data_IF_664169929167
#
_entry.id   IF_664169929167
#
_cell.length_a   1.000
_cell.length_b   1.000
_cell.length_c   1.000
_cell.angle_alpha   90.00
_cell.angle_beta   90.00
_cell.angle_gamma   90.00
#
_symmetry.space_group_name_H-M   'P 1'
#
loop_
_entity.id
_entity.type
_entity.pdbx_description
1 polymer ?
#
# COMPACT_ATOMS: atom_id res chain seq x y z
N UNK A 1 25.00 21.57 -51.76
CA UNK A 1 24.68 21.75 -50.65
C UNK A 1 24.33 22.50 -49.88
N UNK A 2 23.71 22.40 -49.13
CA UNK A 2 23.23 23.56 -47.97
C UNK A 2 23.48 22.75 -46.37
N UNK A 3 24.10 23.86 -46.27
CA UNK A 3 24.49 23.35 -44.59
C UNK A 3 24.32 24.67 -43.19
N UNK A 4 24.57 24.11 -42.60
CA UNK A 4 24.32 25.29 -41.53
C UNK A 4 25.48 26.42 -40.65
N UNK A 5 25.71 27.36 -40.59
CA UNK A 5 26.63 28.27 -40.47
C UNK A 5 26.38 28.59 -39.44
N UNK A 6 27.34 28.65 -38.62
CA UNK A 6 27.73 30.10 -36.82
C UNK A 6 28.10 31.23 -37.81
N UNK A 7 27.19 32.77 -37.49
CA UNK A 7 27.30 33.86 -37.61
C UNK A 7 27.61 34.46 -36.24
N UNK A 8 29.38 34.93 -36.07
CA UNK A 8 29.11 35.67 -34.66
C UNK A 8 29.19 36.92 -35.05
N UNK A 9 28.08 37.77 -34.11
CA UNK A 9 27.48 38.96 -33.82
C UNK A 9 27.99 39.73 -32.79
N UNK A 10 27.87 40.61 -32.25
CA UNK A 10 28.13 41.60 -31.11
C UNK A 10 27.14 41.28 -29.88
N UNK A 11 25.64 40.69 -30.28
CA UNK A 11 25.17 40.50 -29.90
C UNK A 11 24.77 38.73 -29.67
N UNK A 12 25.66 38.36 -29.67
CA UNK A 12 25.86 36.45 -29.89
C UNK A 12 26.01 35.79 -31.05
N UNK A 13 26.02 34.78 -31.41
CA UNK A 13 25.92 33.68 -32.47
C UNK A 13 24.88 33.42 -33.01
N UNK A 14 24.77 33.31 -34.22
CA UNK A 14 23.53 33.17 -34.70
C UNK A 14 23.46 31.94 -35.80
N UNK A 15 22.86 31.28 -36.10
CA UNK A 15 22.43 30.00 -37.21
C UNK A 15 22.24 30.80 -38.64
N UNK A 16 22.28 30.30 -39.39
CA UNK A 16 22.15 30.60 -40.78
C UNK A 16 22.23 29.34 -41.88
N UNK A 17 21.05 28.66 -42.67
CA UNK A 17 21.02 27.77 -43.52
C UNK A 17 21.40 28.55 -44.72
N UNK A 18 22.48 28.02 -45.01
CA UNK A 18 24.03 28.59 -46.49
C UNK A 18 24.11 27.56 -47.67
N UNK A 19 23.91 28.26 -48.25
CA UNK A 19 24.50 27.28 -49.96
C UNK A 19 25.69 27.86 -50.83
N UNK A 20 26.58 26.83 -50.95
CA UNK A 20 27.69 27.71 -51.55
C UNK A 20 27.79 27.60 -53.14
N UNK A 21 28.14 28.75 -53.87
CA UNK A 21 28.07 28.79 -54.94
C UNK A 21 29.42 29.41 -55.57
N UNK A 22 29.66 29.32 -57.05
CA UNK A 22 31.01 30.02 -57.52
C UNK A 22 30.87 31.36 -58.17
N UNK A 23 31.99 32.31 -58.26
CA UNK A 23 31.49 33.62 -58.63
C UNK A 23 33.02 34.40 -58.75
N UNK A 24 33.64 34.48 -60.00
CA UNK A 24 34.85 34.44 -60.69
C UNK A 24 35.93 33.86 -59.91
N UNK A 25 35.62 32.22 -60.09
CA UNK A 25 36.63 31.64 -59.71
C UNK A 25 36.97 31.33 -57.95
N UNK A 26 35.97 32.08 -57.50
CA UNK A 26 36.37 31.72 -56.02
C UNK A 26 34.87 31.46 -55.48
N UNK A 27 34.99 30.41 -54.21
CA UNK A 27 33.35 29.78 -53.55
C UNK A 27 33.17 30.78 -52.70
N UNK A 28 31.60 31.18 -53.06
CA UNK A 28 31.13 31.79 -52.21
C UNK A 28 29.77 31.56 -50.98
N UNK A 29 29.08 31.92 -50.43
CA UNK A 29 28.30 31.25 -49.71
C UNK A 29 26.88 32.00 -50.09
N UNK A 30 25.88 31.99 -50.06
CA UNK A 30 24.69 32.94 -50.41
C UNK A 30 23.80 32.20 -48.52
N UNK A 31 23.16 33.18 -48.05
CA UNK A 31 22.38 32.96 -47.19
C UNK A 31 20.73 32.77 -47.95
N UNK A 32 20.10 31.18 -47.05
CA UNK A 32 19.24 31.18 -47.96
C UNK A 32 18.14 31.67 -46.80
N UNK A 33 17.74 31.63 -45.67
CA UNK A 33 17.48 32.00 -44.59
C UNK A 33 18.21 31.69 -43.13
N UNK A 34 17.80 32.62 -42.20
CA UNK A 34 18.37 32.98 -40.77
C UNK A 34 17.59 31.90 -39.72
N UNK A 35 18.48 31.01 -39.08
CA UNK A 35 17.38 29.95 -38.46
C UNK A 35 17.08 30.85 -36.87
N UNK A 36 17.87 31.61 -36.53
CA UNK A 36 17.97 32.16 -35.05
C UNK A 36 19.44 32.58 -34.13
N UNK A 37 18.79 33.07 -33.29
CA UNK A 37 19.95 33.16 -32.11
C UNK A 37 20.49 31.92 -32.14
N UNK A 38 21.88 31.11 -31.96
CA UNK A 38 22.18 30.05 -30.96
C UNK A 38 22.17 29.85 -29.69
N UNK A 39 21.02 28.61 -29.24
CA UNK A 39 21.04 28.87 -27.67
C UNK A 39 21.30 27.03 -27.63
N UNK A 40 22.02 27.01 -26.75
CA UNK A 40 22.59 25.17 -26.35
C UNK A 40 23.21 24.29 -27.80
N UNK A 41 23.44 24.97 -28.93
CA UNK A 41 24.03 24.30 -29.64
C UNK A 41 22.71 24.49 -30.91
N UNK A 42 21.38 24.85 -30.59
CA UNK A 42 20.46 24.75 -31.31
C UNK A 42 20.23 26.27 -31.84
N UNK A 43 19.20 26.58 -32.72
CA UNK A 43 18.42 27.83 -32.94
C UNK A 43 17.30 28.41 -32.26
N UNK A 44 17.67 29.29 -31.43
CA UNK A 44 16.46 29.65 -30.44
C UNK A 44 15.43 30.23 -31.50
N UNK A 45 14.42 29.27 -31.10
CA UNK A 45 12.86 30.20 -31.86
C UNK A 45 12.63 31.04 -31.30
N UNK A 46 11.94 32.08 -32.10
CA UNK A 46 11.16 33.31 -31.02
C UNK A 46 9.90 32.67 -31.22
N UNK A 47 9.42 32.08 -29.74
CA UNK A 47 7.79 31.84 -29.46
C UNK A 47 6.82 33.29 -29.36
N UNK A 48 6.09 33.65 -30.13
CA UNK A 48 4.89 34.61 -29.10
C UNK A 48 4.29 33.71 -28.38
N UNK A 49 3.84 34.93 -27.32
CA UNK A 49 3.25 34.07 -25.93
C UNK A 49 1.58 34.08 -26.88
N UNK A 50 1.00 34.68 -27.89
CA UNK A 50 0.00 34.34 -28.20
C UNK A 50 -0.09 33.34 -29.34
N UNK A 51 0.75 33.12 -29.61
CA UNK A 51 1.00 31.89 -30.82
C UNK A 51 1.08 30.40 -29.94
N UNK A 52 1.04 30.67 -28.53
CA UNK A 52 1.07 29.10 -27.99
C UNK A 52 -0.16 28.96 -27.69
N UNK A 53 -0.83 27.21 -27.73
CA UNK A 53 -1.62 26.82 -27.36
C UNK A 53 -1.77 25.73 -26.46
N UNK A 54 -2.32 25.62 -25.50
CA UNK A 54 -2.37 24.20 -24.75
C UNK A 54 -3.14 23.31 -25.63
N UNK A 55 -2.37 22.02 -25.80
CA UNK A 55 -2.72 20.99 -26.43
C UNK A 55 -3.36 19.76 -25.70
N UNK A 56 -2.75 19.85 -24.38
CA UNK A 56 -3.45 18.63 -23.67
C UNK A 56 -2.60 19.14 -22.06
N UNK A 57 -3.78 18.64 -21.03
CA UNK A 57 -3.43 18.50 -19.68
C UNK A 57 -3.62 17.74 -19.49
N UNK A 58 -2.59 16.68 -18.46
CA UNK A 58 -2.09 15.66 -17.80
C UNK A 58 -2.20 15.80 -16.40
N UNK A 59 -2.85 14.81 -15.58
CA UNK A 59 -2.50 14.47 -13.86
C UNK A 59 -1.30 13.57 -13.90
N UNK A 60 -0.41 14.39 -13.05
CA UNK A 60 1.35 14.08 -13.63
C UNK A 60 2.01 13.62 -12.21
N UNK A 61 1.88 14.33 -11.01
CA UNK A 61 2.81 14.62 -10.21
C UNK A 61 2.69 12.97 -9.12
N UNK A 62 1.26 12.85 -8.96
CA UNK A 62 1.19 11.81 -8.32
C UNK A 62 1.26 10.53 -8.96
N UNK A 63 1.17 10.70 -10.22
CA UNK A 63 1.37 9.37 -11.21
C UNK A 63 2.83 9.36 -11.50
N UNK A 64 3.90 9.94 -11.46
CA UNK A 64 5.15 9.78 -10.97
C UNK A 64 5.68 9.58 -9.79
N UNK A 65 4.99 9.93 -8.56
CA UNK A 65 5.20 9.32 -7.36
C UNK A 65 4.84 8.00 -7.08
N UNK A 66 4.12 7.61 -7.46
CA UNK A 66 3.48 5.94 -7.67
C UNK A 66 4.25 5.14 -8.38
N UNK A 67 4.77 6.16 -9.78
CA UNK A 67 5.95 5.05 -10.98
C UNK A 67 7.20 4.88 -10.20
N UNK A 68 7.31 5.45 -9.41
CA UNK A 68 8.65 5.50 -8.70
C UNK A 68 9.08 4.65 -7.68
N UNK A 69 7.87 4.61 -6.86
CA UNK A 69 7.60 3.75 -5.69
C UNK A 69 7.32 2.39 -6.40
N UNK A 70 6.31 2.08 -7.49
CA UNK A 70 6.37 0.40 -8.16
C UNK A 70 8.14 0.46 -9.08
N UNK A 71 8.54 0.97 -9.40
CA UNK A 71 10.13 0.57 -9.60
C UNK A 71 10.56 0.50 -8.53
N UNK A 72 11.23 1.24 -7.69
CA UNK A 72 11.97 0.56 -6.29
C UNK A 72 11.22 -0.51 -5.56
N UNK A 73 9.88 -0.71 -5.42
CA UNK A 73 9.57 -2.18 -5.54
C UNK A 73 9.27 -3.39 -6.32
N UNK A 74 10.26 -3.09 -7.54
CA UNK A 74 10.38 -3.79 -8.69
C UNK A 74 9.09 -4.44 -9.28
N UNK A 75 7.80 -4.25 -8.64
CA UNK A 75 6.29 -4.30 -9.09
C UNK A 75 6.27 -4.10 -11.09
N UNK A 76 7.02 -2.98 -11.72
CA UNK A 76 7.33 -2.78 -12.65
C UNK A 76 7.92 -4.02 -13.38
N UNK A 77 8.15 -4.57 -12.73
CA UNK A 77 8.62 -6.05 -13.64
C UNK A 77 8.03 -6.80 -14.16
N UNK A 78 6.54 -6.69 -13.65
CA UNK A 78 5.30 -6.94 -14.44
C UNK A 78 5.21 -6.95 -15.98
N UNK A 79 4.83 -7.76 -16.55
CA UNK A 79 5.19 -7.60 -17.97
C UNK A 79 3.69 -7.29 -18.59
N UNK A 80 2.73 -6.73 -18.18
CA UNK A 80 1.38 -6.35 -18.53
C UNK A 80 1.29 -5.16 -18.06
N UNK A 81 1.11 -4.53 -18.62
CA UNK A 81 1.36 -2.67 -18.63
C UNK A 81 0.05 -2.73 -18.33
N UNK A 82 -1.23 -3.38 -18.80
CA UNK A 82 -2.83 -2.38 -18.35
C UNK A 82 -2.61 -3.22 -17.06
N UNK A 83 -2.39 -4.08 -16.75
CA UNK A 83 -2.53 -4.89 -15.21
C UNK A 83 -1.59 -3.54 -13.98
N UNK A 84 -0.55 -3.37 -14.39
CA UNK A 84 0.27 -1.96 -13.94
C UNK A 84 -0.72 -0.37 -13.57
N UNK A 85 -1.24 -0.56 -15.12
CA UNK A 85 -2.26 0.71 -15.34
C UNK A 85 -3.63 0.62 -14.05
N UNK A 86 -3.69 -0.65 -13.88
CA UNK A 86 -4.93 -1.02 -12.89
C UNK A 86 -3.99 -0.60 -11.51
N UNK A 87 -3.29 -1.05 -10.67
CA UNK A 87 -1.83 -0.89 -9.82
C UNK A 87 -2.54 1.03 -9.63
N UNK A 88 -2.06 1.05 -10.27
CA UNK A 88 -1.92 2.68 -10.40
C UNK A 88 -3.05 3.68 -10.55
N UNK A 89 -4.55 2.89 -10.92
CA UNK A 89 -5.71 3.73 -10.86
C UNK A 89 -6.04 3.34 -9.52
N UNK A 90 -6.21 2.22 -8.73
CA UNK A 90 -6.14 1.97 -7.75
C UNK A 90 -6.18 2.98 -6.27
N UNK A 91 -4.27 3.15 -6.68
CA UNK A 91 -4.19 4.01 -5.65
C UNK A 91 -4.68 5.65 -6.01
N UNK A 92 -5.12 6.11 -7.57
CA UNK A 92 -5.42 7.35 -7.83
C UNK A 92 -6.54 7.74 -7.62
N UNK A 93 -7.67 7.34 -7.90
CA UNK A 93 -8.87 6.71 -8.70
C UNK A 93 -9.92 5.82 -8.10
N UNK A 94 -10.98 5.63 -7.51
CA UNK A 94 -12.14 4.73 -6.85
C UNK A 94 -13.04 4.57 -8.48
N UNK A 95 -12.74 4.86 -9.33
CA UNK A 95 -13.75 3.98 -10.63
C UNK A 95 -14.00 2.66 -10.81
N UNK A 96 -14.99 2.33 -11.48
CA UNK A 96 -15.25 1.20 -11.67
C UNK A 96 -14.13 0.89 -13.11
N UNK A 97 -13.47 0.16 -13.98
CA UNK A 97 -12.76 -0.36 -14.93
C UNK A 97 -13.18 0.16 -16.12
N UNK A 98 -14.87 0.10 -16.55
CA UNK A 98 -15.53 0.83 -17.17
C UNK A 98 -15.49 1.85 -17.50
N UNK A 99 -14.67 2.90 -16.62
CA UNK A 99 -14.43 4.02 -16.45
C UNK A 99 -13.09 4.73 -16.59
N UNK A 100 -12.36 4.01 -16.09
CA UNK A 100 -10.73 3.90 -16.52
C UNK A 100 -10.29 4.22 -17.47
N UNK A 101 -10.69 3.57 -18.74
CA UNK A 101 -10.82 4.09 -20.21
C UNK A 101 -10.02 5.57 -20.22
N UNK A 102 -11.12 6.08 -20.14
CA UNK A 102 -11.77 7.39 -20.08
C UNK A 102 -10.52 8.03 -19.04
N UNK A 103 -10.92 8.08 -18.01
CA UNK A 103 -10.02 8.61 -17.03
C UNK A 103 -8.52 8.73 -17.45
N UNK A 104 -8.52 7.64 -18.33
CA UNK A 104 -6.50 7.60 -17.91
C UNK A 104 -6.24 8.00 -19.35
N UNK A 105 -6.87 8.86 -19.96
CA UNK A 105 -6.88 9.59 -21.47
C UNK A 105 -6.13 10.83 -20.41
N UNK A 106 -6.82 11.43 -19.51
CA UNK A 106 -6.50 12.51 -18.80
C UNK A 106 -5.24 12.30 -17.59
N UNK A 107 -4.55 11.77 -17.93
CA UNK A 107 -3.49 10.81 -17.34
C UNK A 107 -2.29 11.12 -17.60
N UNK A 108 -1.28 11.03 -17.01
CA UNK A 108 0.01 10.39 -17.67
C UNK A 108 0.45 8.80 -17.47
N UNK A 109 -0.68 8.51 -17.03
CA UNK A 109 -0.46 6.24 -16.83
C UNK A 109 -0.42 6.13 -18.26
N UNK A 110 -0.59 6.21 -19.29
CA UNK A 110 -0.51 5.76 -20.36
C UNK A 110 0.84 6.05 -21.57
N UNK A 111 1.49 7.25 -21.01
CA UNK A 111 2.47 7.48 -21.62
C UNK A 111 3.42 7.15 -20.77
N UNK A 112 4.06 6.96 -18.94
CA UNK A 112 4.47 6.20 -18.18
C UNK A 112 4.96 4.72 -18.50
N UNK A 113 3.85 3.91 -19.30
CA UNK A 113 3.57 2.37 -19.00
C UNK A 113 3.86 2.12 -20.22
N UNK A 114 3.57 3.28 -21.47
CA UNK A 114 4.07 3.18 -22.86
C UNK A 114 2.96 2.03 -23.49
N UNK A 115 1.26 2.41 -22.99
CA UNK A 115 0.45 1.92 -23.24
C UNK A 115 -0.24 2.72 -24.72
N UNK A 116 -0.38 2.21 -25.46
CA UNK A 116 -0.64 2.95 -27.01
C UNK A 116 -2.28 2.69 -27.09
N UNK A 117 -2.92 1.64 -26.99
CA UNK A 117 -4.04 1.36 -27.12
C UNK A 117 -4.78 0.69 -25.95
N UNK A 118 -5.44 1.60 -25.04
CA UNK A 118 -6.29 1.64 -23.87
C UNK A 118 -7.69 1.00 -24.08
N UNK A 119 -7.98 0.09 -23.76
CA UNK A 119 -9.50 -0.27 -23.94
C UNK A 119 -9.97 -1.17 -22.85
N UNK A 120 -11.18 -0.89 -22.43
CA UNK A 120 -12.17 -1.55 -21.24
C UNK A 120 -11.79 -2.86 -21.17
N UNK A 121 -11.63 -3.43 -22.65
CA UNK A 121 -11.35 -5.20 -22.66
C UNK A 121 -10.51 -5.67 -22.20
N UNK A 122 -8.94 -4.72 -22.47
CA UNK A 122 -7.26 -4.96 -22.22
C UNK A 122 -7.56 -4.76 -20.95
N UNK A 123 -8.15 -4.04 -20.03
CA UNK A 123 -8.44 -4.27 -18.57
C UNK A 123 -9.01 -5.22 -18.23
N UNK A 124 -9.50 -6.07 -18.45
CA UNK A 124 -10.18 -6.86 -17.64
C UNK A 124 -10.07 -7.87 -18.21
N UNK A 125 -9.09 -8.43 -19.16
CA UNK A 125 -8.32 -9.64 -19.76
C UNK A 125 -6.86 -9.22 -18.57
N UNK A 126 -6.38 -8.41 -18.22
CA UNK A 126 -5.54 -8.10 -17.25
C UNK A 126 -5.34 -8.71 -16.41
N UNK A 127 -6.71 -8.80 -15.75
CA UNK A 127 -6.90 -9.29 -14.03
C UNK A 127 -6.89 -11.14 -14.39
N UNK A 128 -6.75 -12.06 -15.20
CA UNK A 128 -6.50 -12.81 -15.36
C UNK A 128 -5.15 -13.31 -16.09
N UNK A 129 -4.37 -12.40 -15.85
CA UNK A 129 -2.67 -12.51 -16.61
C UNK A 129 -1.43 -12.14 -15.65
N UNK A 130 -2.06 -12.76 -14.59
CA UNK A 130 -1.12 -12.59 -13.65
C UNK A 130 -0.71 -14.09 -13.21
N UNK A 131 0.39 -14.77 -13.93
CA UNK A 131 1.04 -16.09 -13.73
C UNK A 131 1.61 -16.01 -12.41
N UNK A 132 1.13 -17.20 -11.56
CA UNK A 132 1.48 -17.43 -9.84
C UNK A 132 2.86 -17.60 -9.42
N UNK A 133 3.77 -17.78 -10.77
CA UNK A 133 5.01 -17.77 -10.39
C UNK A 133 5.80 -15.91 -10.35
N UNK A 134 5.23 -15.65 -11.23
CA UNK A 134 5.52 -13.96 -12.03
C UNK A 134 5.25 -13.16 -10.62
N UNK A 135 4.04 -13.19 -9.75
CA UNK A 135 3.65 -13.01 -8.61
C UNK A 135 4.55 -13.53 -7.43
N UNK A 136 4.78 -14.69 -7.45
CA UNK A 136 5.80 -15.10 -6.05
C UNK A 136 7.24 -14.57 -6.16
N UNK A 137 7.59 -14.04 -7.39
CA UNK A 137 8.66 -13.41 -7.68
C UNK A 137 8.66 -12.21 -6.92
N UNK A 138 7.78 -11.37 -7.47
CA UNK A 138 7.42 -9.95 -7.25
C UNK A 138 7.20 -9.90 -5.58
N UNK A 139 6.65 -10.84 -5.01
CA UNK A 139 6.37 -10.92 -3.59
C UNK A 139 8.03 -11.36 -2.81
N UNK A 140 8.61 -11.89 -3.40
CA UNK A 140 9.39 -12.14 -2.57
C UNK A 140 10.78 -10.86 -2.53
N UNK A 141 10.81 -9.99 -4.20
CA UNK A 141 11.66 -9.11 -4.51
C UNK A 141 11.00 -8.55 -3.57
N UNK A 142 10.04 -7.58 -3.17
CA UNK A 142 9.05 -6.97 -2.47
C UNK A 142 9.71 -7.01 -1.19
N UNK A 143 10.03 -8.64 -0.39
CA UNK A 143 10.17 -8.62 1.04
C UNK A 143 11.58 -8.14 1.40
N UNK A 144 12.49 -8.72 0.24
CA UNK A 144 13.59 -8.45 0.21
C UNK A 144 14.18 -7.16 0.58
N UNK A 145 13.37 -6.09 -0.08
CA UNK A 145 13.65 -4.85 -0.21
C UNK A 145 12.97 -3.81 1.05
N UNK A 146 11.87 -4.70 1.49
CA UNK A 146 11.32 -4.04 3.03
C UNK A 146 12.14 -4.72 4.11
N UNK A 147 13.13 -5.83 3.80
CA UNK A 147 13.43 -6.18 4.86
C UNK A 147 15.42 -5.77 5.19
N UNK A 148 15.02 -4.83 3.89
CA UNK A 148 16.92 -4.44 4.10
C UNK A 148 16.19 -2.58 4.71
N UNK A 149 15.15 -2.39 4.68
CA UNK A 149 14.36 -0.95 4.82
C UNK A 149 14.15 -0.98 6.60
N UNK A 150 13.41 -1.74 7.13
CA UNK A 150 13.72 -2.28 8.24
C UNK A 150 13.57 -3.13 8.49
N UNK A 151 14.84 -3.66 9.35
CA UNK A 151 15.35 -5.63 9.79
C UNK A 151 14.24 -5.87 9.92
N UNK A 152 13.43 -7.18 8.98
CA UNK A 152 12.37 -7.55 9.53
C UNK A 152 12.34 -8.34 10.44
N UNK A 153 12.18 -7.93 12.19
CA UNK A 153 12.22 -8.79 13.06
C UNK A 153 11.46 -9.99 12.57
N UNK A 154 12.04 -11.61 13.71
CA UNK A 154 11.57 -12.65 13.31
C UNK A 154 10.47 -12.92 13.21
N UNK A 155 9.19 -11.93 12.73
CA UNK A 155 8.04 -11.71 13.31
C UNK A 155 6.61 -11.56 12.46
N UNK A 156 6.32 -11.71 12.61
CA UNK A 156 4.60 -11.83 11.42
C UNK A 156 3.54 -11.33 11.92
N UNK A 157 3.00 -10.01 11.90
CA UNK A 157 1.74 -10.08 12.64
C UNK A 157 0.29 -10.33 11.34
N UNK A 158 -0.05 -11.05 11.67
CA UNK A 158 -1.35 -12.06 10.72
C UNK A 158 -2.82 -11.81 11.52
N UNK A 159 -3.31 -11.68 10.14
CA UNK A 159 -4.61 -11.56 10.52
C UNK A 159 -5.78 -11.64 9.39
N UNK A 160 -7.00 -12.33 9.37
CA UNK A 160 -7.95 -12.94 8.25
C UNK A 160 -8.76 -11.81 8.64
N UNK A 161 -9.77 -11.68 7.36
CA UNK A 161 -11.04 -10.68 7.07
C UNK A 161 -11.74 -11.26 6.10
N UNK A 162 -12.83 -10.92 5.97
CA UNK A 162 -14.37 -11.54 5.44
C UNK A 162 -14.15 -10.39 4.37
N UNK A 163 -14.07 -10.75 3.17
CA UNK A 163 -14.35 -9.83 1.88
C UNK A 163 -15.23 -10.46 1.23
N UNK A 164 -16.50 -9.35 0.51
CA UNK A 164 -17.62 -10.12 -0.33
C UNK A 164 -17.50 -9.35 -1.51
N UNK A 165 -18.32 -10.13 -2.73
CA UNK A 165 -18.39 -9.98 -3.63
C UNK A 165 -20.12 -10.04 -4.66
N UNK A 166 -20.58 -8.53 -4.60
CA UNK A 166 -22.00 -9.34 -5.70
C UNK A 166 -21.83 -10.21 -6.71
N UNK A 167 -20.97 -10.58 -7.38
CA UNK A 167 -21.53 -11.56 -8.63
C UNK A 167 -21.78 -12.85 -8.33
N UNK A 168 -22.32 -13.51 -9.29
CA UNK A 168 -22.91 -14.77 -9.44
C UNK A 168 -22.32 -15.83 -9.70
N UNK A 169 -21.04 -16.08 -10.28
CA UNK A 169 -20.45 -17.06 -11.04
C UNK A 169 -20.11 -18.20 -9.90
N UNK A 170 -19.44 -17.46 -8.81
CA UNK A 170 -18.87 -18.58 -7.80
C UNK A 170 -19.89 -19.15 -7.00
N UNK A 171 -20.22 -20.59 -7.02
CA UNK A 171 -21.02 -21.45 -6.29
C UNK A 171 -20.23 -20.93 -4.87
N UNK A 172 -20.42 -20.27 -4.50
CA UNK A 172 -20.12 -20.00 -2.98
C UNK A 172 -21.63 -19.83 -2.07
N UNK A 173 -21.61 -20.15 -1.27
CA UNK A 173 -22.69 -20.44 -0.35
C UNK A 173 -22.68 -18.82 0.53
N UNK A 174 -24.04 -18.42 0.45
CA UNK A 174 -24.11 -17.14 1.59
C UNK A 174 -23.95 -17.32 2.68
N UNK A 175 -23.18 -16.29 3.99
CA UNK A 175 -23.22 -16.83 5.31
C UNK A 175 -22.77 -15.54 6.00
N UNK A 176 -23.25 -15.18 7.13
CA UNK A 176 -22.70 -14.38 7.75
C UNK A 176 -21.53 -13.95 7.95
N UNK A 177 -21.18 -12.69 8.20
CA UNK A 177 -19.91 -12.41 7.54
C UNK A 177 -19.50 -11.80 9.18
N UNK A 178 -18.43 -11.21 9.55
CA UNK A 178 -18.14 -10.34 10.76
C UNK A 178 -18.81 -9.63 11.09
N UNK A 179 -19.13 -8.88 9.90
CA UNK A 179 -19.73 -7.15 9.69
C UNK A 179 -21.53 -7.86 10.12
N UNK A 180 -21.80 -8.74 10.48
CA UNK A 180 -23.53 -9.30 10.57
C UNK A 180 -24.27 -9.87 9.31
N UNK A 181 -23.69 -8.89 7.96
CA UNK A 181 -24.48 -9.55 7.14
C UNK A 181 -24.39 -10.52 6.50
N UNK A 182 -25.08 -10.92 5.51
CA UNK A 182 -25.15 -12.38 5.19
C UNK A 182 -24.94 -12.00 3.73
N UNK A 183 -23.57 -12.44 2.88
CA UNK A 183 -23.03 -12.80 1.42
C UNK A 183 -22.38 -13.37 1.22
N UNK A 184 -21.75 -13.48 -0.17
CA UNK A 184 -20.86 -14.85 -0.46
C UNK A 184 -19.40 -13.83 0.01
N UNK A 185 -19.02 -14.75 0.88
CA UNK A 185 -17.55 -14.50 1.14
C UNK A 185 -16.45 -15.34 1.04
N UNK A 186 -15.35 -14.36 0.88
CA UNK A 186 -14.07 -14.68 0.60
C UNK A 186 -13.16 -14.49 1.88
N UNK A 187 -12.28 -14.82 1.96
CA UNK A 187 -11.47 -14.67 3.38
C UNK A 187 -9.95 -14.40 3.09
N UNK A 188 -9.19 -13.07 3.50
CA UNK A 188 -8.39 -12.64 2.85
C UNK A 188 -7.13 -12.60 4.35
N UNK A 189 -6.58 -13.76 3.95
CA UNK A 189 -5.23 -13.42 5.48
C UNK A 189 -4.19 -12.81 4.68
N UNK A 190 -3.79 -11.83 5.36
CA UNK A 190 -2.49 -11.08 5.56
C UNK A 190 -1.43 -11.27 6.53
N UNK A 191 -0.33 -11.13 6.31
CA UNK A 191 0.93 -11.02 6.50
C UNK A 191 1.15 -9.48 6.75
N UNK A 192 1.94 -8.73 7.98
CA UNK A 192 2.75 -7.66 7.83
C UNK A 192 4.02 -7.76 8.46
N UNK A 193 4.81 -6.88 8.58
CA UNK A 193 5.97 -6.47 9.58
C UNK A 193 5.08 -6.27 10.29
N UNK A 194 5.78 -6.01 11.49
CA UNK A 194 5.61 -5.28 13.17
C UNK A 194 6.05 -3.60 13.15
N UNK A 195 6.88 -3.47 12.26
CA UNK A 195 7.32 -2.00 13.19
C UNK A 195 6.71 -1.25 11.64
N UNK A 196 6.69 -1.43 10.28
CA UNK A 196 5.86 0.09 9.56
C UNK A 196 4.54 -0.69 9.00
N UNK A 197 4.38 -2.44 8.75
CA UNK A 197 3.28 -2.57 8.42
C UNK A 197 3.26 -3.24 6.69
N UNK A 198 4.86 -3.90 6.74
CA UNK A 198 4.78 -3.70 4.84
C UNK A 198 4.43 -5.04 5.00
N UNK A 199 3.51 -5.05 3.86
CA UNK A 199 2.83 -6.44 3.44
C UNK A 199 4.21 -7.82 3.49
N UNK A 200 4.12 -9.03 4.05
CA UNK A 200 5.02 -10.20 3.57
C UNK A 200 4.26 -11.20 2.55
N UNK A 201 3.47 -11.55 2.94
CA UNK A 201 2.73 -12.07 1.88
C UNK A 201 1.17 -12.12 1.75
N UNK A 202 0.47 -12.67 1.43
CA UNK A 202 -1.30 -12.49 1.16
C UNK A 202 -2.31 -14.14 0.74
N UNK A 203 -2.93 -14.52 1.06
CA UNK A 203 -3.75 -15.60 1.07
C UNK A 203 -4.78 -15.88 1.15
N UNK A 204 -5.67 -15.98 -0.24
CA UNK A 204 -7.10 -16.18 -0.18
C UNK A 204 -7.44 -17.59 -0.15
N UNK A 205 -8.64 -17.59 0.59
CA UNK A 205 -9.18 -18.80 1.38
C UNK A 205 -10.96 -18.63 1.04
N UNK A 206 -11.19 -19.57 0.66
CA UNK A 206 -13.31 -19.76 0.50
C UNK A 206 -13.68 -19.49 2.03
N UNK A 207 -15.00 -18.68 1.88
CA UNK A 207 -15.28 -18.33 2.91
C UNK A 207 -15.92 -19.00 3.81
N UNK A 208 -16.29 -20.30 3.92
CA UNK A 208 -16.67 -21.84 4.82
C UNK A 208 -15.22 -22.29 5.51
N UNK A 209 -14.21 -21.92 4.93
CA UNK A 209 -12.97 -22.79 5.32
C UNK A 209 -13.02 -22.30 7.06
N UNK A 210 -12.58 -23.61 8.17
CA UNK A 210 -12.12 -23.33 9.21
C UNK A 210 -11.08 -22.65 9.74
N UNK A 211 -11.28 -21.54 11.04
CA UNK A 211 -10.11 -21.03 11.07
C UNK A 211 -9.01 -21.36 11.34
N UNK A 212 -9.17 -22.96 11.89
CA UNK A 212 -7.97 -23.93 12.25
C UNK A 212 -6.62 -24.36 11.02
N UNK A 213 -7.31 -24.19 9.28
CA UNK A 213 -6.85 -24.94 8.26
C UNK A 213 -6.37 -23.36 7.69
N UNK A 214 -7.34 -22.09 7.86
CA UNK A 214 -6.50 -21.02 7.67
C UNK A 214 -5.14 -20.98 8.66
N UNK A 215 -5.07 -20.81 10.02
CA UNK A 215 -3.60 -20.45 10.61
C UNK A 215 -2.72 -21.67 10.24
N UNK A 216 -3.09 -22.81 10.46
CA UNK A 216 -1.91 -23.58 9.64
C UNK A 216 -1.26 -23.84 8.63
N UNK A 217 -2.35 -23.12 7.20
CA UNK A 217 -1.48 -22.29 6.25
C UNK A 217 -0.77 -21.18 6.25
N UNK A 218 -1.33 -20.17 6.65
CA UNK A 218 -0.74 -19.16 7.42
C UNK A 218 0.59 -19.26 7.86
N UNK A 219 0.59 -20.11 8.79
CA UNK A 219 2.10 -20.54 9.52
C UNK A 219 3.07 -21.25 9.16
N UNK A 220 2.82 -21.97 8.19
CA UNK A 220 3.80 -22.70 7.27
C UNK A 220 4.06 -21.94 6.24
N UNK A 221 3.09 -20.69 5.63
CA UNK A 221 4.16 -19.48 4.77
C UNK A 221 5.01 -19.05 5.74
N UNK A 222 4.61 -18.44 6.57
CA UNK A 222 5.47 -17.71 7.88
C UNK A 222 7.08 -18.26 8.31
N UNK A 223 6.88 -20.09 8.51
CA UNK A 223 8.25 -20.32 8.08
C UNK A 223 8.71 -20.82 7.00
N UNK A 224 7.94 -20.72 5.54
CA UNK A 224 8.48 -20.87 4.52
C UNK A 224 9.35 -19.62 4.18
N UNK A 225 8.87 -18.13 4.98
CA UNK A 225 9.52 -17.08 4.66
C UNK A 225 10.85 -16.83 5.79
N UNK A 226 10.98 -17.67 6.14
CA UNK A 226 12.39 -17.71 7.40
C UNK A 226 12.05 -16.92 8.85
N UNK A 227 10.73 -16.72 9.26
CA UNK A 227 10.19 -16.07 10.36
C UNK A 227 10.02 -17.23 11.22
N UNK A 228 9.92 -16.97 12.63
CA UNK A 228 9.42 -17.99 13.55
C UNK A 228 8.94 -17.05 14.43
N UNK A 229 8.49 -16.32 14.38
CA UNK A 229 7.13 -15.93 15.41
C UNK A 229 5.93 -15.04 14.77
N UNK A 230 4.88 -15.56 15.57
CA UNK A 230 3.74 -14.84 14.82
C UNK A 230 2.45 -14.05 15.79
N UNK A 231 2.34 -12.97 15.47
CA UNK A 231 1.55 -11.78 16.78
C UNK A 231 0.23 -12.27 16.03
N UNK A 232 -1.09 -12.66 17.12
CA UNK A 232 -2.45 -12.24 15.90
C UNK A 232 -3.25 -12.25 17.36
N UNK A 233 -4.43 -11.85 16.75
CA UNK A 233 -5.58 -10.94 17.47
C UNK A 233 -6.51 -12.46 18.14
N UNK A 234 -7.17 -12.32 19.28
CA UNK A 234 -7.94 -13.66 19.51
C UNK A 234 -9.06 -14.19 18.62
N UNK A 235 -9.31 -13.47 17.62
CA UNK A 235 -10.69 -13.96 16.79
C UNK A 235 -10.37 -15.38 15.70
N UNK A 236 -9.32 -16.07 15.60
CA UNK A 236 -9.39 -17.19 15.47
C UNK A 236 -8.49 -17.88 16.60
N UNK A 237 -8.16 -17.69 17.68
CA UNK A 237 -7.47 -18.48 18.74
C UNK A 237 -8.43 -19.45 19.56
N UNK A 238 -7.87 -20.76 19.60
CA UNK A 238 -8.42 -21.98 20.08
C UNK A 238 -7.23 -22.83 20.67
N UNK A 239 -7.66 -24.07 21.59
CA UNK A 239 -6.83 -25.07 21.96
C UNK A 239 -6.02 -25.29 21.25
N UNK A 240 -6.43 -26.08 19.98
CA UNK A 240 -6.35 -26.43 19.09
C UNK A 240 -5.24 -26.31 18.27
N UNK A 241 -4.87 -24.66 18.11
CA UNK A 241 -5.02 -23.98 17.22
C UNK A 241 -3.70 -23.37 18.34
N UNK A 242 -3.35 -23.35 19.50
CA UNK A 242 -2.01 -23.19 20.21
C UNK A 242 -1.16 -24.58 19.94
N UNK A 243 -1.86 -25.54 20.39
CA UNK A 243 -0.65 -27.05 19.86
C UNK A 243 -0.25 -27.16 18.49
N UNK A 244 -1.22 -26.56 17.45
CA UNK A 244 -0.78 -26.75 16.33
C UNK A 244 0.30 -25.76 16.33
N UNK A 245 0.41 -24.39 16.72
CA UNK A 245 1.80 -23.65 16.68
C UNK A 245 2.73 -23.78 16.86
N UNK A 246 2.43 -24.30 18.71
CA UNK A 246 3.63 -25.19 18.97
C UNK A 246 4.48 -26.46 18.02
N UNK A 247 3.77 -27.29 17.43
CA UNK A 247 4.00 -27.99 16.84
C UNK A 247 4.94 -27.82 15.60
N UNK A 248 4.92 -26.48 15.02
CA UNK A 248 5.37 -25.67 13.83
C UNK A 248 6.77 -25.06 14.61
N UNK A 249 6.96 -25.48 15.90
CA UNK A 249 8.21 -24.84 16.45
C UNK A 249 8.29 -22.78 16.38
N UNK A 250 6.70 -22.68 16.35
CA UNK A 250 6.96 -21.03 16.30
C UNK A 250 6.35 -20.38 17.33
N UNK A 251 7.15 -19.21 17.72
CA UNK A 251 7.04 -18.10 18.67
C UNK A 251 5.48 -17.57 18.32
N UNK A 252 4.42 -17.67 19.69
CA UNK A 252 3.39 -16.73 19.44
C UNK A 252 2.82 -15.93 20.56
N UNK A 253 2.38 -14.83 20.28
CA UNK A 253 1.61 -13.73 20.90
C UNK A 253 0.15 -13.31 20.40
N UNK A 254 -0.38 -13.80 21.22
CA UNK A 254 -1.92 -14.08 20.95
C UNK A 254 -3.05 -14.06 22.14
N UNK A 255 -3.80 -13.19 21.80
CA UNK A 255 -5.37 -13.16 22.56
C UNK A 255 -5.98 -14.20 22.74
N UNK A 256 -6.27 -14.70 23.92
CA UNK A 256 -7.48 -15.84 24.39
C UNK A 256 -8.73 -15.10 24.36
N UNK A 257 -9.94 -15.76 23.94
CA UNK A 257 -11.55 -15.72 23.83
C UNK A 257 -11.39 -16.35 25.36
N UNK A 258 -12.04 -15.23 26.32
CA UNK A 258 -12.43 -15.90 27.78
C UNK A 258 -13.02 -17.24 27.79
N UNK A 259 -13.28 -17.98 28.39
CA UNK A 259 -13.84 -19.11 28.90
C UNK A 259 -14.20 -19.34 30.25
N UNK A 260 -15.29 -20.19 30.83
CA UNK A 260 -15.47 -20.43 32.11
C UNK A 260 -14.49 -21.12 32.96
N UNK A 261 -13.50 -21.84 32.21
CA UNK A 261 -12.43 -22.35 32.47
C UNK A 261 -10.98 -21.25 32.74
N UNK A 262 -11.06 -20.64 31.69
CA UNK A 262 -9.56 -19.70 31.77
C UNK A 262 -10.46 -18.09 33.07
N UNK A 263 -11.81 -18.17 33.09
CA UNK A 263 -11.78 -17.46 34.02
C UNK A 263 -11.97 -17.73 35.31
N UNK A 264 -12.21 -18.98 35.88
CA UNK A 264 -12.23 -19.42 37.15
C UNK A 264 -11.06 -19.67 37.56
N UNK A 265 -10.05 -20.35 36.68
CA UNK A 265 -8.53 -20.67 37.05
C UNK A 265 -7.54 -19.63 36.92
N UNK A 266 -8.04 -18.38 36.67
CA UNK A 266 -7.21 -17.67 36.21
C UNK A 266 -7.86 -16.36 37.04
N UNK A 267 -8.67 -15.97 36.48
CA UNK A 267 -9.19 -14.45 36.46
C UNK A 267 -9.56 -14.16 38.19
N UNK A 268 -10.46 -15.71 38.34
CA UNK A 268 -10.78 -15.17 39.71
C UNK A 268 -9.94 -15.29 40.91
N UNK A 269 -8.57 -16.10 40.85
CA UNK A 269 -7.88 -15.89 41.45
C UNK A 269 -6.79 -14.87 42.04
N UNK A 270 -6.95 -13.93 40.97
CA UNK A 270 -6.56 -12.15 40.94
C UNK A 270 -7.29 -11.24 41.83
N UNK A 271 -6.65 -11.27 42.77
CA UNK A 271 -7.07 -9.74 44.00
C UNK A 271 -6.37 -8.61 43.21
N UNK A 272 -7.93 -7.62 42.86
CA UNK A 272 -7.87 -6.31 42.31
C UNK A 272 -6.94 -5.55 43.00
N UNK A 273 -7.16 -5.68 44.05
CA UNK A 273 -5.95 -4.41 45.04
C UNK A 273 -4.64 -4.94 44.78
N UNK A 274 -4.00 -6.18 44.24
CA UNK A 274 -2.76 -6.97 44.52
C UNK A 274 -2.32 -6.12 42.88
N UNK A 275 -3.60 -6.41 41.66
CA UNK A 275 -2.97 -6.50 40.30
C UNK A 275 -2.63 -4.70 40.65
N UNK A 276 -3.74 -3.88 40.83
CA UNK A 276 -3.72 -2.83 40.53
C UNK A 276 -2.91 -1.57 41.40
N UNK A 277 -1.62 -2.38 41.04
CA UNK A 277 -0.25 -1.46 41.83
C UNK A 277 1.10 -1.38 40.27
N UNK A 278 1.95 0.29 40.85
CA UNK A 278 3.41 0.16 40.18
C UNK A 278 4.01 -0.81 39.42
N UNK A 279 3.88 -1.57 40.43
CA UNK A 279 5.08 -2.95 40.31
C UNK A 279 4.71 -3.66 38.91
N UNK A 280 2.84 -4.01 38.68
CA UNK A 280 2.11 -4.40 37.93
C UNK A 280 1.72 -3.75 36.50
N UNK A 281 2.14 -2.39 36.60
CA UNK A 281 1.59 -1.20 35.63
C UNK A 281 2.44 -1.21 34.22
N UNK A 282 2.02 -1.82 33.15
CA UNK A 282 2.58 -1.58 32.01
C UNK A 282 1.77 -0.47 31.18
N UNK A 283 2.64 0.68 31.10
CA UNK A 283 2.67 2.11 29.80
C UNK A 283 2.27 1.83 28.49
N UNK A 284 1.03 1.83 27.98
CA UNK A 284 0.91 2.05 26.73
C UNK A 284 0.08 3.06 25.62
N UNK A 285 0.67 3.55 24.97
CA UNK A 285 0.97 4.18 24.04
C UNK A 285 -0.63 5.71 24.59
N UNK A 286 -1.72 5.12 24.61
CA UNK A 286 -3.38 6.21 24.95
C UNK A 286 -3.85 5.22 26.30
N UNK A 287 -2.99 4.52 27.34
CA UNK A 287 -3.84 4.22 28.44
C UNK A 287 -2.59 3.40 29.57
N UNK A 288 -3.09 2.86 30.60
CA UNK A 288 -2.68 2.11 30.99
C UNK A 288 -2.83 0.65 31.40
N UNK A 289 -2.12 -0.16 31.82
CA UNK A 289 -2.98 -1.86 32.15
C UNK A 289 -2.06 -2.23 32.71
N UNK A 290 -2.64 -2.62 33.71
CA UNK A 290 -1.91 -4.50 34.86
C UNK A 290 -1.96 -6.05 34.59
N UNK A 291 -0.96 -5.77 35.38
CA UNK A 291 -0.99 -7.76 34.60
C UNK A 291 -0.42 -8.49 35.49
N UNK A 292 -1.09 -9.89 35.25
CA UNK A 292 -0.82 -10.80 36.08
C UNK A 292 -0.16 -12.30 35.24
N UNK A 293 0.77 -13.05 35.48
CA UNK A 293 1.36 -13.59 34.60
C UNK A 293 1.00 -14.72 35.26
N UNK A 294 0.51 -16.00 34.02
CA UNK A 294 0.32 -17.55 35.14
C UNK A 294 1.44 -18.73 34.28
N UNK A 295 1.45 -19.38 34.20
CA UNK A 295 1.94 -21.02 33.25
C UNK A 295 0.59 -21.31 33.17
N UNK A 296 1.12 -21.50 31.55
CA UNK A 296 -0.47 -21.84 30.69
C UNK A 296 0.22 -22.67 29.49
N UNK A 297 -0.05 -24.02 29.43
CA UNK A 297 0.45 -24.60 28.17
C UNK A 297 1.61 -24.79 28.37
N UNK A 298 2.45 -24.51 26.81
CA UNK A 298 4.11 -24.78 26.96
C UNK A 298 4.60 -23.10 26.71
N UNK A 299 3.25 -21.99 27.41
CA UNK A 299 4.35 -20.96 27.50
C UNK A 299 3.32 -20.26 28.75
N UNK A 300 2.93 -19.04 28.95
CA UNK A 300 2.47 -18.10 29.99
C UNK A 300 1.43 -17.64 29.49
N UNK A 301 0.42 -17.52 30.28
CA UNK A 301 -0.82 -16.43 30.26
C UNK A 301 -0.65 -15.57 30.78
N UNK A 302 -0.96 -14.15 30.01
CA UNK A 302 -1.04 -12.98 30.51
C UNK A 302 -2.37 -12.27 31.18
N UNK A 303 -2.65 -12.29 32.16
CA UNK A 303 -4.26 -11.48 32.69
C UNK A 303 -3.66 -9.74 32.87
N UNK A 304 -4.56 -9.23 31.55
CA UNK A 304 -4.57 -7.79 31.47
C UNK A 304 -5.63 -6.80 31.80
N UNK A 305 -5.55 -6.27 32.77
CA UNK A 305 -6.65 -5.49 33.31
C UNK A 305 -6.66 -4.31 32.92
N UNK A 306 -7.51 -3.89 32.59
CA UNK A 306 -8.13 -1.89 32.08
C UNK A 306 -9.36 -1.85 33.46
N UNK A 307 -8.88 -0.92 34.44
CA UNK A 307 -10.07 -0.10 34.69
C UNK A 307 -10.88 0.72 34.39
N UNK A 308 -10.91 1.47 33.29
CA UNK A 308 -10.82 2.17 32.27
C UNK A 308 -12.53 1.28 31.69
N UNK A 309 -11.91 0.07 31.24
CA UNK A 309 -12.94 -0.71 30.50
C UNK A 309 -13.85 -1.13 31.48
N UNK A 310 -12.89 -1.73 32.51
CA UNK A 310 -14.16 -1.93 33.60
C UNK A 310 -15.15 -1.17 33.86
N UNK A 311 -14.42 -0.44 34.23
CA UNK A 311 -15.92 0.66 34.85
C UNK A 311 -16.91 1.45 33.64
N UNK A 312 -16.42 1.25 32.16
CA UNK A 312 -17.31 2.11 30.84
C UNK A 312 -18.42 0.24 31.00
N UNK A 313 -18.03 -0.61 31.23
CA UNK A 313 -18.67 -2.27 30.72
C UNK A 313 -19.32 -2.58 31.93
N UNK A 314 -19.24 -2.11 33.35
CA UNK A 314 -20.00 -1.84 34.30
C UNK A 314 -21.46 -1.05 33.87
N UNK A 315 -21.14 0.28 33.92
CA UNK A 315 -22.34 1.18 33.18
C UNK A 315 -23.38 0.76 32.19
N UNK A 316 -22.51 -0.03 31.08
CA UNK A 316 -23.42 -0.54 30.11
C UNK A 316 -23.86 -1.49 30.41
N UNK A 317 -23.53 -2.30 31.31
CA UNK A 317 -24.38 -3.35 32.31
C UNK A 317 -25.64 -3.01 32.70
N UNK A 318 -25.42 -2.11 33.89
CA UNK A 318 -25.77 -1.47 35.10
C UNK A 318 -27.31 -0.93 33.72
N UNK A 319 -27.19 -0.30 32.45
CA UNK A 319 -27.99 0.14 32.01
C UNK A 319 -29.01 -0.58 31.24
N UNK A 320 -28.54 -1.59 31.26
CA UNK A 320 -29.34 -3.36 30.48
C UNK A 320 -29.83 -3.50 31.28
N UNK A 321 -29.75 -3.72 33.16
CA UNK A 321 -30.03 -4.52 33.68
C UNK A 321 -30.04 -5.61 34.00
N UNK A 322 -28.36 -5.79 33.87
CA UNK A 322 -27.44 -7.29 33.85
C UNK A 322 -26.41 -6.56 35.77
N UNK A 323 -25.98 -7.53 35.87
CA UNK A 323 -24.94 -7.19 36.87
C UNK A 323 -23.93 -7.39 36.08
N UNK A 324 -22.69 -7.12 37.20
CA UNK A 324 -21.04 -6.91 37.06
C UNK A 324 -20.74 -8.30 37.71
N UNK A 325 -20.25 -9.08 36.03
CA UNK A 325 -19.00 -9.71 36.57
C UNK A 325 -17.60 -9.43 36.56
N UNK A 326 -17.07 -10.54 37.64
CA UNK A 326 -15.41 -10.09 38.30
C UNK A 326 -14.30 -9.98 37.00
N UNK A 327 -14.93 -11.07 36.03
CA UNK A 327 -13.67 -10.62 34.68
C UNK A 327 -14.06 -9.48 33.92
N UNK A 328 -14.85 -8.54 34.38
CA UNK A 328 -14.98 -7.55 33.69
C UNK A 328 -13.56 -6.35 33.67
N UNK A 329 -13.12 -5.89 32.51
CA UNK A 329 -11.77 -4.96 32.57
C UNK A 329 -10.74 -5.99 32.23
N UNK A 330 -11.12 -7.51 32.11
CA UNK A 330 -10.12 -7.89 32.23
C UNK A 330 -9.92 -8.72 30.34
N UNK A 331 -8.31 -8.75 29.77
CA UNK A 331 -8.37 -9.79 29.03
C UNK A 331 -7.24 -10.48 28.70
N UNK A 332 -6.99 -11.32 28.08
CA UNK A 332 -5.99 -12.62 28.18
C UNK A 332 -5.21 -12.96 26.77
N UNK A 333 -3.81 -12.78 27.02
CA UNK A 333 -2.65 -13.33 26.06
C UNK A 333 -2.34 -14.21 26.50
N UNK A 334 -1.91 -15.03 25.78
CA UNK A 334 -0.87 -16.41 25.92
C UNK A 334 0.39 -15.98 24.88
N UNK A 335 1.50 -16.32 25.24
CA UNK A 335 2.56 -16.43 24.47
C UNK A 335 3.70 -17.48 24.88
N UNK A 336 4.38 -17.86 24.10
CA UNK A 336 5.26 -19.05 24.33
C UNK A 336 6.86 -18.45 24.19
N UNK A 337 6.68 -17.31 24.16
CA UNK A 337 8.09 -16.47 23.90
C UNK A 337 9.28 -15.92 24.93
N UNK A 338 10.40 -15.66 24.25
CA UNK A 338 11.11 -15.44 25.79
C UNK A 338 11.06 -13.81 26.31
N UNK A 339 10.69 -13.23 25.93
CA UNK A 339 9.56 -11.52 26.03
C UNK A 339 9.64 -11.64 27.10
N UNK A 340 10.08 -10.54 27.86
CA UNK A 340 8.99 -10.08 29.29
C UNK A 340 7.76 -9.78 29.08
N UNK A 341 6.79 -10.29 30.19
CA UNK A 341 5.34 -10.01 30.05
C UNK A 341 4.65 -8.63 29.72
N UNK A 342 6.02 -7.41 30.26
CA UNK A 342 5.52 -6.01 29.69
C UNK A 342 5.50 -5.81 28.18
N UNK A 343 6.68 -6.68 27.48
CA UNK A 343 7.10 -5.94 26.13
C UNK A 343 6.25 -7.13 25.40
N UNK A 344 5.54 -8.51 25.61
CA UNK A 344 4.43 -8.76 25.33
C UNK A 344 3.45 -7.92 25.40
N UNK A 345 3.07 -7.58 26.30
CA UNK A 345 1.71 -6.95 26.21
C UNK A 345 1.81 -5.40 25.50
N UNK A 346 2.79 -4.97 25.13
CA UNK A 346 3.30 -3.57 24.83
C UNK A 346 3.16 -4.82 22.99
N UNK A 347 3.61 -5.05 22.43
CA UNK A 347 3.78 -5.81 21.11
C UNK A 347 2.21 -6.53 20.40
N UNK A 348 1.53 -6.89 21.72
CA UNK A 348 0.21 -7.31 21.43
C UNK A 348 -0.76 -6.28 21.26
N UNK A 349 -0.71 -5.13 22.15
CA UNK A 349 -1.30 -3.97 21.98
C UNK A 349 -1.04 -2.77 20.61
N UNK A 350 0.14 -3.37 20.04
CA UNK A 350 0.93 -2.41 18.72
C UNK A 350 0.90 -3.24 17.30
N UNK A 351 0.14 -4.33 17.45
CA UNK A 351 -0.53 -4.72 16.56
C UNK A 351 -1.56 -4.16 15.33
N UNK A 352 -2.47 -3.54 16.28
CA UNK A 352 -2.76 -2.66 15.33
C UNK A 352 -2.50 -2.08 13.58
N UNK A 353 -1.10 -2.08 13.75
CA UNK A 353 -0.58 -2.05 12.37
C UNK A 353 -1.06 -2.84 11.51
N UNK A 354 -1.69 -3.75 11.93
CA UNK A 354 -2.18 -5.30 10.78
C UNK A 354 -4.05 -4.41 10.23
N UNK A 355 -4.64 -4.12 11.43
CA UNK A 355 -5.60 -3.70 11.49
C UNK A 355 -5.59 -2.08 10.43
N UNK A 356 -4.70 -1.04 10.78
CA UNK A 356 -4.69 -0.61 9.80
C UNK A 356 -4.44 -0.88 8.08
N UNK A 357 -3.76 -1.86 8.14
CA UNK A 357 -3.35 -2.46 6.71
C UNK A 357 -4.79 -2.51 6.13
N UNK A 358 -5.40 -3.82 7.04
CA UNK A 358 -6.81 -3.66 6.24
C UNK A 358 -7.74 -3.40 5.99
N UNK A 359 -7.60 -1.51 6.87
CA UNK A 359 -8.48 -0.61 6.89
C UNK A 359 -8.30 -0.12 5.64
N UNK A 360 -6.78 0.30 5.05
CA UNK A 360 -6.37 0.84 4.15
C UNK A 360 -6.40 -0.36 2.91
N UNK A 361 -6.45 -1.13 2.71
CA UNK A 361 -7.34 -2.19 1.51
C UNK A 361 -8.11 -1.95 1.27
N UNK A 362 -9.30 -1.91 2.76
CA UNK A 362 -10.58 -2.24 2.14
C UNK A 362 -11.38 -0.72 2.05
N UNK A 363 -10.75 0.25 3.02
CA UNK A 363 -11.14 1.56 2.24
C UNK A 363 -10.57 2.47 1.05
N UNK A 364 -9.44 2.18 1.26
CA UNK A 364 -8.69 3.55 0.05
C UNK A 364 -8.95 2.63 -1.38
N UNK A 365 -7.69 1.25 -1.21
CA UNK A 365 -7.77 0.62 -2.25
C UNK A 365 -9.09 -0.44 -2.58
N UNK A 366 -10.12 0.08 -2.36
CA UNK A 366 -11.86 -0.61 -2.54
C UNK A 366 -11.89 -2.25 -2.61
N UNK A 367 -10.83 -3.06 -1.83
CA UNK A 367 -10.76 -4.14 -1.64
C UNK A 367 -12.35 -4.96 -1.16
N UNK A 368 -13.32 -4.29 -1.18
CA UNK A 368 -14.98 -4.62 -0.86
C UNK A 368 -15.69 -2.92 -1.21
N UNK A 369 -16.51 -3.68 -2.26
CA UNK A 369 -17.06 -4.98 -2.45
C UNK A 369 -16.13 -4.76 -3.57
N UNK A 370 -15.71 -6.33 -4.34
CA UNK A 370 -15.25 -6.95 -5.14
C UNK A 370 -15.93 -7.07 -6.18
N UNK A 371 -16.35 -6.22 -7.06
CA UNK A 371 -17.75 -5.66 -8.22
C UNK A 371 -16.94 -6.62 -9.25
N UNK A 372 -16.12 -7.28 -9.13
CA UNK A 372 -15.92 -8.17 -10.73
C UNK A 372 -16.68 -9.57 -10.87
N UNK A 373 -17.22 -10.34 -11.52
CA UNK A 373 -17.62 -12.01 -11.57
C UNK A 373 -17.09 -12.88 -11.66
N UNK A 374 -16.22 -12.83 -12.16
CA UNK A 374 -15.61 -14.11 -12.57
C UNK A 374 -14.40 -14.61 -11.26
N UNK A 375 -14.11 -15.58 -10.72
CA UNK A 375 -13.16 -16.12 -9.84
C UNK A 375 -12.11 -15.24 -9.90
N UNK A 376 -11.10 -15.43 -11.29
CA UNK A 376 -10.11 -15.25 -12.25
C UNK A 376 -10.00 -13.71 -11.91
N UNK A 377 -11.14 -12.89 -11.97
CA UNK A 377 -10.94 -11.59 -11.53
C UNK A 377 -10.70 -10.93 -10.57
N UNK A 378 -11.54 -11.82 -9.57
CA UNK A 378 -11.22 -12.01 -8.07
C UNK A 378 -10.36 -11.83 -7.48
N UNK A 379 -9.71 -13.01 -7.76
CA UNK A 379 -8.13 -13.32 -7.54
C UNK A 379 -7.22 -12.08 -8.05
N UNK A 380 -7.10 -11.21 -9.12
CA UNK A 380 -6.84 -10.46 -9.86
C UNK A 380 -6.59 -9.10 -9.25
N UNK A 381 -8.56 -8.84 -8.66
CA UNK A 381 -8.31 -7.38 -7.90
C UNK A 381 -7.95 -7.56 -6.66
N UNK A 382 -7.68 -9.05 -5.68
CA UNK A 382 -6.80 -8.64 -4.78
C UNK A 382 -5.31 -8.54 -5.05
N UNK A 383 -4.89 -9.04 -5.76
CA UNK A 383 -3.46 -9.38 -6.60
C UNK A 383 -3.49 -7.83 -6.34
N UNK A 384 -4.26 -6.87 -6.78
CA UNK A 384 -4.31 -5.50 -7.63
C UNK A 384 -3.87 -4.78 -5.84
N UNK A 385 -5.07 -5.04 -5.18
CA UNK A 385 -5.29 -4.39 -4.00
C UNK A 385 -3.75 -4.64 -3.23
N UNK A 386 -3.03 -5.56 -3.25
CA UNK A 386 -2.15 -6.28 -2.18
C UNK A 386 -0.98 -5.31 -2.79
N UNK A 387 -0.77 -5.28 -4.07
CA UNK A 387 0.55 -4.69 -4.57
C UNK A 387 0.48 -3.01 -4.76
N UNK A 388 -1.02 -2.55 -4.74
CA UNK A 388 -1.08 -1.13 -4.21
C UNK A 388 -0.90 -0.53 -3.30
N UNK A 389 -1.23 -1.76 -1.70
CA UNK A 389 -0.69 -1.55 -0.31
C UNK A 389 0.70 -1.54 -0.51
N UNK A 390 1.47 -2.68 -0.96
CA UNK A 390 3.28 -2.83 -1.27
C UNK A 390 3.23 -1.19 -1.37
N UNK A 391 2.64 -0.52 -2.37
CA UNK A 391 3.64 0.77 -2.78
C UNK A 391 2.64 1.45 -1.68
N UNK A 392 1.51 1.70 -1.29
CA UNK A 392 1.19 3.11 -0.10
C UNK A 392 1.60 2.49 0.95
N UNK A 393 2.54 1.45 1.60
CA UNK A 393 2.91 1.02 2.84
C UNK A 393 4.66 1.69 2.34
N UNK A 394 5.00 1.61 1.32
CA UNK A 394 6.49 2.28 1.14
C UNK A 394 6.39 3.59 0.95
N UNK A 395 6.12 4.38 1.00
CA UNK A 395 4.99 5.95 0.67
C UNK A 395 4.95 6.26 1.87
N UNK A 396 4.13 5.73 2.92
CA UNK A 396 3.76 6.46 4.22
C UNK A 396 5.75 6.29 4.89
N UNK A 397 6.14 5.18 4.64
CA UNK A 397 7.38 5.08 5.82
C UNK A 397 8.81 5.91 5.12
N UNK A 398 8.50 6.30 3.66
CA UNK A 398 9.42 7.54 3.24
C UNK A 398 8.96 8.61 3.61
N UNK A 399 7.40 9.01 4.14
CA UNK A 399 6.95 10.90 4.45
C UNK A 399 7.09 10.47 5.76
N UNK A 400 7.25 9.36 6.25
CA UNK A 400 7.13 9.40 8.31
C UNK A 400 7.96 11.16 8.78
N UNK A 401 8.88 11.29 8.07
CA UNK A 401 10.04 12.18 8.68
C UNK A 401 9.26 13.28 7.86
N UNK A 402 8.30 13.87 7.45
CA UNK A 402 7.80 15.16 6.91
C UNK A 402 6.17 14.97 7.83
N UNK A 403 5.92 13.89 8.42
CA UNK A 403 4.60 13.76 9.41
C UNK A 403 3.22 13.81 8.29
N UNK A 404 3.51 13.48 6.85
CA UNK A 404 2.62 13.13 6.08
C UNK A 404 2.13 12.08 5.38
N UNK A 405 1.03 11.61 5.79
CA UNK A 405 0.44 10.46 5.17
C UNK A 405 0.72 9.76 3.57
N UNK A 406 0.45 8.97 3.39
CA UNK A 406 0.57 8.87 2.09
C UNK A 406 -0.96 9.13 0.87
N UNK A 407 -1.75 8.89 2.13
CA UNK A 407 -3.15 10.04 1.47
C UNK A 407 -3.05 11.06 1.38
N UNK A 408 -2.60 11.65 2.42
CA UNK A 408 -2.53 13.38 1.80
C UNK A 408 -1.20 13.67 1.30
N UNK A 409 -0.47 12.91 0.72
CA UNK A 409 0.56 13.34 -0.51
C UNK A 409 0.11 13.17 -1.58
N UNK A 410 -0.73 11.63 -1.71
CA UNK A 410 -1.29 11.24 -3.03
C UNK A 410 -2.77 12.15 -3.46
N UNK A 411 -3.16 13.08 -2.48
CA UNK A 411 -4.36 14.64 -2.34
C UNK A 411 -3.60 15.81 -2.89
N UNK A 412 -2.56 15.85 -1.87
CA UNK A 412 -1.60 16.77 -2.54
C UNK A 412 -0.87 16.70 -3.54
N UNK A 413 -0.88 16.45 -4.16
CA UNK A 413 0.04 15.70 -5.71
C UNK A 413 -0.77 15.83 -6.64
N UNK A 414 -2.58 15.36 -6.64
CA UNK A 414 -3.65 15.18 -7.51
C UNK A 414 -3.16 16.57 -8.24
N UNK A 415 -2.63 17.83 -7.51
CA UNK A 415 -3.26 19.12 -8.81
C UNK A 415 -2.12 19.19 -9.35
N UNK A 416 -1.14 18.12 -9.35
CA UNK A 416 -0.01 18.81 -10.10
C UNK A 416 -0.10 17.71 -11.45
N UNK A 417 0.13 18.96 -12.53
CA UNK A 417 -0.26 18.83 -13.93
C UNK A 417 0.69 18.98 -14.70
N UNK A 418 0.47 18.31 -16.07
CA UNK A 418 1.97 18.21 -16.86
C UNK A 418 1.21 18.87 -18.12
N UNK A 419 1.25 20.28 -18.53
CA UNK A 419 0.76 20.64 -19.66
C UNK A 419 1.34 20.49 -20.86
N UNK A 420 0.71 20.21 -22.11
CA UNK A 420 1.57 19.90 -23.20
C UNK A 420 0.80 21.20 -24.39
N UNK A 421 2.00 21.85 -24.79
CA UNK A 421 1.93 23.41 -25.64
C UNK A 421 2.56 23.06 -27.26
N UNK A 422 1.80 23.86 -27.60
CA UNK A 422 1.82 24.07 -29.12
C UNK A 422 2.40 25.37 -29.55
N UNK A 423 2.68 25.17 -30.63
CA UNK A 423 3.55 27.04 -30.89
C UNK A 423 2.54 26.32 -32.71
N UNK A 424 1.59 27.09 -32.77
CA UNK A 424 1.02 27.06 -33.94
C UNK A 424 2.02 27.94 -35.46
N UNK A 425 3.34 28.64 -35.29
CA UNK A 425 3.72 29.86 -36.06
C UNK A 425 5.11 28.07 -36.49
N UNK A 426 5.53 27.64 -35.55
CA UNK A 426 6.90 27.03 -35.71
C UNK A 426 6.53 25.46 -36.08
N UNK A 427 5.19 25.05 -35.54
CA UNK A 427 4.61 23.68 -35.60
C UNK A 427 5.47 22.74 -34.31
N UNK A 428 5.93 23.78 -33.57
CA UNK A 428 6.62 22.92 -32.27
C UNK A 428 5.83 22.52 -30.75
N UNK A 429 6.20 21.61 -29.71
CA UNK A 429 5.49 21.19 -28.73
C UNK A 429 6.72 21.04 -27.89
N UNK A 430 6.35 21.13 -26.71
CA UNK A 430 6.96 21.09 -25.45
C UNK A 430 5.93 20.62 -24.14
N UNK A 431 6.45 20.11 -23.14
CA UNK A 431 5.70 20.10 -22.21
C UNK A 431 6.37 20.83 -20.39
N UNK A 432 5.11 21.53 -19.90
CA UNK A 432 5.69 22.15 -18.57
C UNK A 432 4.88 21.59 -17.56
N UNK A 433 5.40 21.58 -16.49
CA UNK A 433 5.11 21.04 -15.41
C UNK A 433 4.33 22.23 -14.66
N UNK A 434 3.20 22.21 -14.46
CA UNK A 434 2.67 23.57 -13.60
C UNK A 434 3.44 23.26 -12.12
N UNK A 435 4.11 25.05 -12.04
CA UNK A 435 5.11 25.20 -10.67
C UNK A 435 4.51 24.34 -9.16
N UNK A 436 5.58 24.03 -8.59
CA UNK A 436 4.91 23.19 -7.38
C UNK A 436 4.91 24.35 -6.24
N UNK A 437 4.05 23.48 -5.47
CA UNK A 437 3.89 24.19 -3.92
C UNK A 437 5.10 23.87 -3.30
N UNK A 438 5.38 24.19 -2.11
CA UNK A 438 6.82 24.19 -1.28
C UNK A 438 6.28 22.01 -0.82
N UNK A 439 5.21 22.03 -0.27
CA UNK A 439 4.53 20.75 -0.19
C UNK A 439 4.99 19.47 -1.02
N UNK A 440 4.38 19.90 -1.75
CA UNK A 440 5.08 18.93 -2.81
C UNK A 440 5.83 18.64 -3.41
N UNK A 441 7.13 19.57 -3.70
CA UNK A 441 8.47 19.68 -3.74
C UNK A 441 9.02 18.62 -2.77
N UNK A 442 8.69 18.98 -1.21
CA UNK A 442 9.33 18.12 -0.35
C UNK A 442 8.75 16.58 -0.61
N UNK A 443 7.70 16.50 -0.59
CA UNK A 443 6.76 14.98 -0.60
C UNK A 443 8.04 14.20 -2.03
N UNK A 444 8.31 14.65 -3.45
CA UNK A 444 8.62 14.07 -4.06
C UNK A 444 9.77 14.25 -4.30
N UNK A 445 10.29 14.76 -3.70
CA UNK A 445 11.94 14.50 -2.93
C UNK A 445 12.49 13.49 -1.80
N UNK A 446 11.04 13.37 -0.77
CA UNK A 446 11.34 12.55 -0.07
C UNK A 446 11.10 11.31 -0.70
N UNK A 447 10.38 11.22 -1.83
CA UNK A 447 10.34 9.61 -2.43
C UNK A 447 10.90 9.54 -3.60
N UNK A 448 12.15 10.27 -3.84
CA UNK A 448 13.13 10.08 -4.94
C UNK A 448 12.27 10.73 -6.17
N UNK A 449 11.49 11.06 -6.19
CA UNK A 449 11.28 11.77 -7.53
C UNK A 449 11.61 12.95 -8.11
N UNK A 450 12.69 12.64 -9.06
CA UNK A 450 13.31 13.36 -9.91
C UNK A 450 12.57 14.39 -11.39
N UNK A 451 12.35 15.71 -10.89
CA UNK A 451 11.41 15.98 -11.78
C UNK A 451 12.45 17.33 -12.63
N UNK A 452 12.18 17.35 -13.95
CA UNK A 452 12.90 18.28 -14.59
C UNK A 452 11.80 19.26 -15.15
N UNK A 453 11.98 20.63 -14.92
CA UNK A 453 11.32 21.86 -15.01
C UNK A 453 11.41 22.17 -16.74
#
# INVERSE_FOLDING_TARGET
MTFIRKIKKKSGTYLAEVKSYRENGKIKQKVIRYLGKEVNGKPAKKITSADIKIKNVKRSLDVLAIDKLAEQLTIKSINNKYLLSLIYSQLLEKRSINKLEEWMEYTEIPEILKINNLSTKNLYESLTEIPEGEFINIDKNMHVIFNQIEEIKDVAVIDVTDTYFEGKSLDIKKRKGKDGKVRRLVQIGLATSFTNGFPIFHKQYQGNLPGVHILKDMSLEVKEMGLNSIIMDRGMMSLENLKLISSLELSLIAGLRKNNYLIENFIYKIDKEEIYSLKNMVRLKNTKVFIKTFDYLNGKLIAVYNPSIELIKKNQNFEKGFDSSKDLGFSLIFHNTNYSPEEVVKKYYEKEIIERAFKQMKGILNLRPIRVWLTDHIEGHIKICYLAYAILSLMNYKLKKLKVSAIDALDSLKYGYKVKLFDKTNNFEWDLIVPLKPKQKDILGALGVVYKN
#
